data_IF_363517627015
#
_entry.id   IF_363517627015
#
_cell.length_a   1.000
_cell.length_b   1.000
_cell.length_c   1.000
_cell.angle_alpha   90.00
_cell.angle_beta   90.00
_cell.angle_gamma   90.00
#
_symmetry.space_group_name_H-M   'P 1'
#
loop_
_entity.id
_entity.type
_entity.pdbx_description
1 polymer ?
#
# COMPACT_ATOMS: atom_id res chain seq x y z
N UNK A 1 -7.35 -4.82 -2.01
CA UNK A 1 -7.97 -5.27 -0.33
C UNK A 1 -7.64 -3.83 0.59
N UNK A 2 -8.53 -2.61 -0.01
CA UNK A 2 -8.84 -1.62 0.92
C UNK A 2 -8.90 -1.24 2.51
N UNK A 3 -9.47 -2.35 3.06
CA UNK A 3 -10.18 -2.42 4.12
C UNK A 3 -8.94 -2.34 5.26
N UNK A 4 -8.12 -3.33 4.89
CA UNK A 4 -6.69 -3.94 5.77
C UNK A 4 -5.95 -2.40 5.66
N UNK A 5 -6.01 -1.49 5.55
CA UNK A 5 -5.13 -0.08 4.84
C UNK A 5 -6.40 0.51 5.81
N UNK A 6 -7.31 0.94 5.10
CA UNK A 6 -8.09 2.08 6.17
C UNK A 6 -8.72 1.30 7.43
N UNK A 7 -8.02 0.26 7.97
CA UNK A 7 -8.46 -0.13 9.67
C UNK A 7 -7.88 0.05 10.60
N UNK A 8 -8.43 1.00 11.07
CA UNK A 8 -7.72 2.07 12.64
C UNK A 8 -6.79 0.73 13.23
N UNK A 9 -5.80 0.47 13.55
CA UNK A 9 -4.43 -0.27 14.19
C UNK A 9 -4.97 0.13 16.01
N UNK A 10 -5.87 -0.36 16.49
CA UNK A 10 -6.38 0.21 17.99
C UNK A 10 -4.89 0.73 18.99
N UNK A 11 -3.89 -0.65 18.33
CA UNK A 11 -2.72 -0.03 19.56
C UNK A 11 -1.69 1.14 19.08
N UNK A 12 -1.53 1.42 17.35
CA UNK A 12 -1.14 2.11 17.43
C UNK A 12 -1.35 3.44 17.17
N UNK A 13 -2.94 3.62 17.24
CA UNK A 13 -3.70 4.76 17.22
C UNK A 13 -4.00 5.39 15.29
N UNK A 14 -2.96 4.57 14.24
CA UNK A 14 -3.20 4.98 13.62
C UNK A 14 -3.54 3.94 12.08
N UNK A 15 -3.91 4.17 10.90
CA UNK A 15 -4.47 2.90 9.84
C UNK A 15 -3.21 2.89 9.39
N UNK A 16 -2.99 1.51 8.21
CA UNK A 16 -2.08 1.45 7.62
C UNK A 16 -1.78 2.44 6.67
N UNK A 17 -3.18 2.84 6.41
CA UNK A 17 -3.07 3.87 5.02
C UNK A 17 -2.34 5.10 5.58
N UNK A 18 -2.39 6.23 7.35
CA UNK A 18 -1.77 7.05 6.96
C UNK A 18 -0.34 6.73 7.84
N UNK A 19 0.03 5.68 7.85
CA UNK A 19 1.50 5.43 7.83
C UNK A 19 2.46 5.25 6.76
N UNK A 20 1.65 4.88 5.34
CA UNK A 20 2.42 4.53 4.10
C UNK A 20 2.03 5.82 3.77
N UNK A 21 1.23 6.39 3.51
CA UNK A 21 0.54 8.08 2.99
C UNK A 21 0.60 8.93 3.49
N UNK A 22 0.49 8.82 4.52
CA UNK A 22 0.75 9.93 5.27
C UNK A 22 -0.50 10.97 5.42
N UNK A 23 -1.24 10.17 4.92
CA UNK A 23 -2.97 10.54 4.86
C UNK A 23 -3.57 9.55 5.07
N UNK A 24 -5.00 9.60 5.21
CA UNK A 24 -5.89 8.86 5.62
C UNK A 24 -6.41 8.23 3.85
N UNK A 25 -7.08 7.28 4.01
CA UNK A 25 -7.65 7.11 2.42
C UNK A 25 -8.84 6.89 2.72
N UNK A 26 -9.11 7.88 1.49
CA UNK A 26 -10.58 7.96 1.25
C UNK A 26 -11.25 6.70 0.43
N UNK A 27 -12.53 6.31 1.78
CA UNK A 27 -12.79 4.84 1.35
C UNK A 27 -13.62 5.45 0.36
N UNK A 28 -14.47 4.37 -0.78
CA UNK A 28 -15.43 4.67 -1.60
C UNK A 28 -16.49 5.13 -1.17
N UNK A 29 -17.19 4.97 0.08
CA UNK A 29 -18.31 5.30 0.69
C UNK A 29 -18.64 6.89 0.92
N UNK A 30 -17.22 7.67 1.07
CA UNK A 30 -16.45 8.69 1.85
C UNK A 30 -15.97 9.89 0.48
N UNK A 31 -16.38 8.74 -0.64
CA UNK A 31 -15.97 9.84 -1.76
C UNK A 31 -17.14 11.07 -2.26
N UNK A 32 -18.35 10.83 -1.52
CA UNK A 32 -19.47 11.56 -1.40
C UNK A 32 -19.29 12.74 -0.57
N UNK A 33 -18.71 13.94 -1.24
CA UNK A 33 -18.48 15.29 -0.37
C UNK A 33 -20.14 15.22 -0.11
N UNK A 34 -20.51 16.42 0.91
CA UNK A 34 -21.39 16.66 0.94
C UNK A 34 -22.05 17.60 -0.21
N UNK A 35 -23.28 17.67 -0.88
CA UNK A 35 -23.27 18.00 -1.83
C UNK A 35 -23.55 19.80 -1.49
N UNK A 36 -22.51 20.90 -2.41
CA UNK A 36 -22.60 22.02 -1.73
C UNK A 36 -23.76 22.42 -2.45
N UNK A 37 -24.11 23.44 -1.77
CA UNK A 37 -25.94 23.68 -1.45
C UNK A 37 -25.72 24.58 -2.82
N UNK A 38 -26.64 24.50 -4.14
CA UNK A 38 -26.86 25.15 -5.20
C UNK A 38 -25.84 24.02 -6.29
N UNK A 39 -26.54 23.00 -6.73
CA UNK A 39 -26.68 22.75 -7.93
C UNK A 39 -27.71 21.57 -8.39
N UNK A 40 -28.63 22.44 -9.47
CA UNK A 40 -30.23 21.98 -9.62
C UNK A 40 -29.55 20.47 -10.44
N UNK A 41 -29.69 19.13 -9.83
CA UNK A 41 -29.19 18.31 -10.49
C UNK A 41 -30.39 17.95 -12.05
N UNK A 42 -29.60 18.63 -13.10
CA UNK A 42 -30.90 18.18 -14.21
C UNK A 42 -29.95 16.81 -14.74
N UNK A 43 -30.76 15.60 -14.93
CA UNK A 43 -30.43 14.82 -15.35
C UNK A 43 -29.25 14.09 -16.65
N UNK A 44 -29.31 15.51 -17.40
CA UNK A 44 -29.32 15.00 -18.42
C UNK A 44 -27.41 15.44 -18.60
N UNK A 45 -27.23 16.05 -17.35
CA UNK A 45 -25.55 16.36 -17.98
C UNK A 45 -24.93 15.50 -16.83
N UNK A 46 -25.35 14.81 -15.90
CA UNK A 46 -25.05 13.75 -14.63
C UNK A 46 -23.33 12.78 -15.18
N UNK A 47 -23.60 12.05 -16.48
CA UNK A 47 -23.17 10.92 -17.01
C UNK A 47 -21.71 12.29 -17.37
N UNK A 48 -21.63 13.08 -18.25
CA UNK A 48 -20.64 13.98 -18.65
C UNK A 48 -20.27 14.42 -17.26
N UNK A 49 -20.42 15.40 -16.47
CA UNK A 49 -19.93 15.56 -15.23
C UNK A 49 -19.18 14.71 -14.67
N UNK A 50 -19.86 13.14 -14.43
CA UNK A 50 -19.33 12.07 -13.88
C UNK A 50 -17.75 11.57 -14.00
N UNK A 51 -17.94 11.44 -15.67
CA UNK A 51 -16.59 10.88 -16.52
C UNK A 51 -15.81 12.23 -16.42
N UNK A 52 -16.02 13.46 -16.50
CA UNK A 52 -15.06 14.11 -16.53
C UNK A 52 -14.35 14.60 -14.98
N UNK A 53 -15.38 13.98 -13.97
CA UNK A 53 -14.63 13.87 -12.60
C UNK A 53 -13.83 12.68 -12.50
N UNK A 54 -14.20 11.90 -13.12
CA UNK A 54 -12.98 10.49 -13.06
C UNK A 54 -11.98 10.52 -13.66
N UNK A 55 -11.95 11.34 -14.86
CA UNK A 55 -11.05 11.44 -15.69
C UNK A 55 -9.83 12.37 -15.05
N UNK A 56 -10.44 13.62 -14.36
CA UNK A 56 -9.35 14.27 -13.61
C UNK A 56 -8.72 13.79 -12.30
N UNK A 57 -9.17 12.33 -12.08
CA UNK A 57 -8.86 11.96 -10.87
C UNK A 57 -7.17 11.56 -10.92
N UNK A 58 -6.12 12.07 -10.15
CA UNK A 58 -4.82 11.58 -10.66
C UNK A 58 -4.49 10.31 -9.40
N UNK A 59 -3.95 9.35 -9.95
CA UNK A 59 -3.28 8.34 -9.25
C UNK A 59 -1.96 9.35 -7.88
N UNK A 60 -2.59 9.18 -6.87
CA UNK A 60 -1.01 9.78 -5.99
C UNK A 60 -0.08 8.87 -6.64
N UNK A 61 1.20 9.85 -6.42
CA UNK A 61 2.56 8.70 -7.13
C UNK A 61 3.17 7.94 -5.91
N UNK A 62 3.10 6.54 -6.14
CA UNK A 62 4.22 5.53 -5.00
C UNK A 62 5.10 6.59 -4.51
N UNK A 63 5.38 6.55 -3.43
CA UNK A 63 5.83 6.75 -2.59
C UNK A 63 7.43 5.94 -2.71
N UNK A 64 8.24 5.89 -2.93
CA UNK A 64 9.53 5.33 -3.25
C UNK A 64 9.76 4.84 -1.90
N UNK A 65 9.92 2.99 -1.52
CA UNK A 65 10.33 2.97 -0.97
C UNK A 65 12.13 3.31 -0.68
N UNK A 66 12.10 3.70 0.51
CA UNK A 66 13.51 4.06 1.21
C UNK A 66 13.78 2.45 1.20
N UNK A 67 14.63 2.53 0.19
CA UNK A 67 15.60 1.10 0.53
C UNK A 67 16.45 1.56 1.59
N UNK A 68 15.98 1.72 2.85
CA UNK A 68 16.76 1.57 3.91
C UNK A 68 16.83 -0.05 4.54
N UNK A 69 18.32 -0.11 4.02
CA UNK A 69 18.88 -1.19 4.50
C UNK A 69 18.55 -1.49 5.85
N UNK A 70 17.53 -2.36 6.81
CA UNK A 70 17.32 -2.25 7.98
C UNK A 70 18.26 -3.43 8.41
N UNK A 71 19.37 -2.81 9.61
CA UNK A 71 20.33 -3.97 10.20
C UNK A 71 19.85 -5.06 11.34
N UNK A 72 19.70 -6.08 10.29
CA UNK A 72 19.17 -7.28 10.74
C UNK A 72 19.93 -7.71 12.27
N UNK A 73 19.72 -7.28 13.28
CA UNK A 73 20.23 -7.64 14.59
C UNK A 73 20.51 -8.94 14.81
N UNK A 74 22.33 -9.22 15.66
CA UNK A 74 23.09 -10.49 15.59
C UNK A 74 23.27 -11.56 14.11
N UNK A 75 23.17 -10.49 13.19
CA UNK A 75 23.75 -11.14 12.09
C UNK A 75 25.22 -11.43 11.65
N UNK A 76 25.77 -10.49 13.08
CA UNK A 76 27.59 -11.17 13.52
C UNK A 76 27.74 -12.66 14.35
N UNK A 77 26.62 -12.70 14.94
CA UNK A 77 26.16 -13.82 15.80
C UNK A 77 25.45 -15.35 15.25
N UNK A 78 25.11 -14.98 13.94
CA UNK A 78 24.50 -16.15 13.76
C UNK A 78 25.72 -17.01 13.01
N UNK A 79 25.49 -18.25 13.82
CA UNK A 79 26.53 -19.54 13.25
C UNK A 79 26.13 -20.27 11.45
N UNK A 80 24.58 -19.60 11.07
CA UNK A 80 24.16 -20.42 9.68
C UNK A 80 23.49 -19.45 9.17
N UNK A 81 23.56 -19.09 7.70
CA UNK A 81 22.58 -18.55 7.03
C UNK A 81 22.13 -19.45 5.61
N UNK A 82 20.91 -18.55 6.06
CA UNK A 82 20.08 -18.85 4.95
C UNK A 82 19.68 -17.91 3.29
N UNK A 83 21.04 -18.50 2.21
CA UNK A 83 21.06 -17.48 1.37
C UNK A 83 19.64 -17.80 0.55
N UNK A 84 19.08 -16.44 -0.13
CA UNK A 84 18.10 -16.54 -0.83
C UNK A 84 17.99 -16.97 -2.60
N UNK A 85 17.50 -17.59 -3.28
CA UNK A 85 17.87 -17.88 -4.21
C UNK A 85 16.92 -16.97 -5.30
N UNK A 86 17.28 -15.83 -6.08
CA UNK A 86 16.53 -14.59 -6.86
C UNK A 86 16.61 -15.25 -8.18
N UNK A 87 16.98 -16.45 -8.67
CA UNK A 87 16.66 -16.56 -9.93
C UNK A 87 15.53 -16.93 -10.17
N UNK A 88 14.84 -16.82 -11.32
CA UNK A 88 13.74 -17.55 -12.05
C UNK A 88 13.67 -19.15 -11.43
N UNK A 89 12.50 -19.16 -10.43
CA UNK A 89 12.71 -20.48 -10.13
C UNK A 89 10.68 -21.69 -10.49
N UNK A 90 11.45 -22.90 -10.61
CA UNK A 90 9.76 -23.27 -10.68
C UNK A 90 9.11 -23.23 -9.27
N UNK A 91 7.67 -23.73 -10.02
CA UNK A 91 6.87 -23.75 -9.22
C UNK A 91 7.35 -24.83 -7.71
N UNK A 92 6.98 -24.72 -6.65
CA UNK A 92 7.19 -24.91 -5.41
C UNK A 92 8.43 -25.15 -5.34
N UNK A 93 9.55 -24.88 -5.35
CA UNK A 93 10.91 -24.24 -5.05
C UNK A 93 11.01 -23.93 -3.90
N UNK A 94 11.84 -24.40 -2.49
CA UNK A 94 12.20 -23.48 -1.62
C UNK A 94 13.30 -22.59 -1.71
N UNK A 95 12.62 -20.93 -1.87
CA UNK A 95 13.49 -19.86 -1.93
C UNK A 95 14.62 -19.71 -1.39
N UNK A 96 15.10 -20.48 0.04
CA UNK A 96 16.09 -20.28 0.04
C UNK A 96 16.90 -21.69 0.39
N UNK A 97 18.61 -21.53 0.04
CA UNK A 97 19.31 -22.90 0.12
C UNK A 97 20.06 -23.02 1.37
N UNK A 98 20.23 -23.97 1.89
CA UNK A 98 20.85 -24.53 2.96
C UNK A 98 21.12 -24.09 4.07
N UNK A 99 21.59 -24.71 5.38
CA UNK A 99 22.27 -23.45 6.64
C UNK A 99 23.85 -23.41 6.45
N UNK A 100 24.36 -22.39 5.36
CA UNK A 100 25.86 -22.12 4.98
C UNK A 100 26.17 -21.44 6.66
N UNK A 101 27.79 -22.15 6.44
CA UNK A 101 28.24 -21.33 7.85
C UNK A 101 28.17 -19.67 7.50
N UNK A 102 28.16 -18.84 8.33
CA UNK A 102 28.16 -17.28 7.80
C UNK A 102 29.43 -17.04 7.75
N UNK A 103 29.60 -16.05 7.31
CA UNK A 103 31.26 -15.65 7.09
C UNK A 103 31.58 -14.80 8.12
#
# INVERSE_FOLDING_TARGET
MLSIRSTLKVYIGCTTADLVFRTSLRLPGEFNSPPNKLTSFYPCGYKDSLRSAMCNLRAMPSQASLATSFPIPFLDTCKFELVQHDAVRPPIQPPYKGPNKAV
#
